data_IF_834369146985
#
_entry.id   IF_834369146985
#
_cell.length_a   1.000
_cell.length_b   1.000
_cell.length_c   1.000
_cell.angle_alpha   90.00
_cell.angle_beta   90.00
_cell.angle_gamma   90.00
#
_symmetry.space_group_name_H-M   'P 1'
#
loop_
_entity.id
_entity.type
_entity.pdbx_description
1 polymer ?
#
# COMPACT_ATOMS: atom_id res chain seq x y z
N UNK A 1 -17.69 24.20 -4.58
CA UNK A 1 -17.01 24.75 -5.22
C UNK A 1 -18.00 25.42 -6.31
N UNK A 2 -17.93 26.67 -6.82
CA UNK A 2 -19.06 27.42 -7.43
C UNK A 2 -18.12 28.45 -8.21
N UNK A 3 -17.53 27.90 -10.13
CA UNK A 3 -16.62 28.76 -10.81
C UNK A 3 -17.66 29.68 -10.94
N UNK A 4 -18.77 29.82 -10.99
CA UNK A 4 -20.00 31.90 -11.49
C UNK A 4 -20.17 32.46 -10.19
N UNK A 5 -18.97 31.71 -9.23
CA UNK A 5 -19.71 32.80 -7.78
C UNK A 5 -19.03 34.20 -8.14
N UNK A 6 -20.47 35.26 -8.20
CA UNK A 6 -19.91 36.51 -8.44
C UNK A 6 -18.91 37.53 -8.01
N UNK A 7 -18.81 37.04 -6.68
CA UNK A 7 -18.13 37.42 -5.71
C UNK A 7 -16.39 36.96 -5.31
N UNK A 8 -16.42 35.95 -5.45
CA UNK A 8 -15.99 34.78 -4.48
C UNK A 8 -14.86 33.84 -6.02
N UNK A 9 -13.75 34.41 -6.23
CA UNK A 9 -12.18 33.73 -6.61
C UNK A 9 -12.58 31.85 -6.47
N UNK A 10 -12.54 30.82 -7.30
CA UNK A 10 -11.92 29.44 -6.54
C UNK A 10 -10.70 29.64 -5.66
N UNK A 11 -10.17 30.67 -6.17
CA UNK A 11 -8.96 30.47 -5.06
C UNK A 11 -9.40 30.76 -3.34
N UNK A 12 -10.22 32.32 -3.73
CA UNK A 12 -10.37 32.30 -2.29
C UNK A 12 -11.53 31.44 -1.52
N UNK A 13 -12.59 30.43 -2.48
CA UNK A 13 -13.32 29.72 -1.93
C UNK A 13 -12.72 28.47 -1.74
N UNK A 14 -11.37 28.12 -2.01
CA UNK A 14 -10.23 27.13 -1.66
C UNK A 14 -9.74 27.06 -0.22
N UNK A 15 -9.64 28.73 -0.23
CA UNK A 15 -8.73 28.99 1.10
C UNK A 15 -9.44 29.06 2.42
N UNK A 16 -11.01 29.42 2.08
CA UNK A 16 -12.08 29.22 2.83
C UNK A 16 -12.40 27.72 3.82
N UNK A 17 -12.48 26.97 2.85
CA UNK A 17 -12.53 25.63 2.66
C UNK A 17 -11.48 24.90 3.18
N UNK A 18 -10.01 25.34 3.32
CA UNK A 18 -8.96 24.88 3.45
C UNK A 18 -8.63 23.67 2.71
N UNK A 19 -8.99 23.85 1.61
CA UNK A 19 -8.20 22.99 0.39
C UNK A 19 -7.53 23.46 -0.72
N UNK A 20 -6.27 22.49 -0.94
CA UNK A 20 -5.18 22.91 -1.57
C UNK A 20 -6.06 22.79 -2.93
N UNK A 21 -5.56 24.30 -4.02
CA UNK A 21 -6.48 24.61 -5.47
C UNK A 21 -5.91 23.38 -6.29
N UNK A 22 -5.41 22.77 -6.01
CA UNK A 22 -4.66 21.15 -7.01
C UNK A 22 -5.70 20.42 -6.68
N UNK A 23 -6.69 20.33 -5.37
CA UNK A 23 -7.77 19.11 -5.18
C UNK A 23 -8.81 19.80 -6.00
N UNK A 24 -9.46 21.39 -6.48
CA UNK A 24 -10.31 21.39 -7.40
C UNK A 24 -10.28 21.22 -8.41
N UNK A 25 -9.21 21.16 -8.93
CA UNK A 25 -8.55 20.75 -10.86
C UNK A 25 -8.51 19.64 -11.22
N UNK A 26 -8.58 18.16 -9.70
CA UNK A 26 -8.14 17.70 -9.77
C UNK A 26 -9.46 16.14 -10.33
N UNK A 27 -9.28 15.76 -11.53
CA UNK A 27 -10.41 14.89 -11.58
C UNK A 27 -9.83 13.67 -11.53
N UNK A 28 -10.52 12.83 -10.40
CA UNK A 28 -10.57 11.43 -10.48
C UNK A 28 -10.12 10.43 -11.29
N UNK A 29 -9.17 9.88 -11.93
CA UNK A 29 -8.88 8.85 -12.95
C UNK A 29 -9.98 8.15 -13.01
N UNK A 30 -10.59 7.13 -13.32
CA UNK A 30 -11.48 6.47 -13.23
C UNK A 30 -10.27 5.18 -13.53
N UNK A 31 -10.48 3.74 -12.85
CA UNK A 31 -10.26 2.72 -12.81
C UNK A 31 -10.10 2.01 -14.01
N UNK A 32 -8.75 1.58 -14.66
CA UNK A 32 -8.93 1.20 -15.99
C UNK A 32 -9.86 -0.12 -15.93
N UNK A 33 -10.73 -0.58 -17.31
CA UNK A 33 -11.44 -2.10 -17.66
C UNK A 33 -10.42 -3.42 -16.92
N UNK A 34 -9.03 -3.26 -17.04
CA UNK A 34 -8.23 -4.39 -16.75
C UNK A 34 -7.93 -4.05 -15.15
N UNK A 35 -7.76 -3.01 -14.37
CA UNK A 35 -7.48 -2.48 -12.90
C UNK A 35 -8.92 -3.32 -12.27
N UNK A 36 -10.34 -3.07 -12.74
CA UNK A 36 -11.68 -3.84 -12.16
C UNK A 36 -11.70 -5.14 -12.39
N UNK A 37 -10.75 -5.89 -13.21
CA UNK A 37 -10.80 -7.46 -13.82
C UNK A 37 -9.85 -7.77 -12.58
N UNK A 38 -8.61 -7.44 -12.37
CA UNK A 38 -7.60 -7.75 -11.37
C UNK A 38 -8.36 -7.11 -10.41
N UNK A 39 -9.24 -6.13 -9.82
CA UNK A 39 -9.51 -6.13 -8.43
C UNK A 39 -10.55 -7.38 -7.79
N UNK A 40 -11.08 -7.61 -8.89
CA UNK A 40 -12.22 -8.87 -8.53
C UNK A 40 -11.71 -10.43 -8.24
N UNK A 41 -10.60 -10.33 -9.57
CA UNK A 41 -9.61 -11.84 -9.37
C UNK A 41 -9.15 -11.65 -8.09
N UNK A 42 -8.29 -10.58 -7.17
CA UNK A 42 -8.15 -10.26 -6.33
C UNK A 42 -8.24 -10.85 -4.87
N UNK A 43 -9.96 -10.09 -5.08
CA UNK A 43 -11.36 -10.16 -4.13
C UNK A 43 -11.47 -11.87 -3.67
N UNK A 44 -11.62 -12.57 -5.28
CA UNK A 44 -11.94 -14.26 -5.22
C UNK A 44 -10.58 -14.87 -4.46
N UNK A 45 -9.46 -14.64 -4.65
CA UNK A 45 -8.42 -14.85 -4.16
C UNK A 45 -8.16 -15.06 -2.73
N UNK A 46 -8.62 -13.52 -2.23
CA UNK A 46 -8.17 -12.99 -1.03
C UNK A 46 -9.29 -14.14 -0.16
N UNK A 47 -10.47 -14.07 -0.26
CA UNK A 47 -11.56 -15.33 0.50
C UNK A 47 -11.19 -16.74 0.37
N UNK A 48 -10.40 -16.46 -0.55
CA UNK A 48 -9.73 -18.44 -0.90
C UNK A 48 -8.90 -18.57 0.19
N UNK A 49 -7.54 -17.35 0.01
CA UNK A 49 -6.62 -17.46 0.70
C UNK A 49 -6.62 -16.12 1.66
N UNK A 50 -7.24 -15.57 2.80
CA UNK A 50 -6.64 -14.59 3.45
C UNK A 50 -5.08 -14.22 3.82
N UNK A 51 -4.28 -15.55 3.92
CA UNK A 51 -3.24 -15.01 4.82
C UNK A 51 -2.17 -14.89 3.78
N UNK A 52 -2.37 -14.75 2.21
CA UNK A 52 -1.75 -14.43 0.83
C UNK A 52 -1.53 -12.83 0.57
N UNK A 53 -0.41 -12.62 1.49
CA UNK A 53 0.32 -11.14 0.94
C UNK A 53 0.70 -10.82 -0.25
N UNK A 54 0.70 -9.87 -0.81
CA UNK A 54 1.15 -9.21 -2.14
C UNK A 54 2.10 -9.71 -2.84
N UNK A 55 2.88 -10.56 -2.77
CA UNK A 55 4.03 -11.01 -3.18
C UNK A 55 3.07 -12.38 -3.48
N UNK A 56 2.55 -13.25 -3.12
CA UNK A 56 1.83 -14.39 -3.27
C UNK A 56 0.76 -13.58 -4.08
N UNK A 57 0.16 -12.46 -4.00
CA UNK A 57 -1.39 -12.13 -5.06
C UNK A 57 -0.37 -11.64 -6.61
N UNK A 58 0.74 -11.35 -5.91
CA UNK A 58 0.97 -11.20 -7.75
C UNK A 58 1.56 -11.88 -8.38
N UNK A 59 1.86 -13.09 -7.89
CA UNK A 59 2.36 -14.08 -8.30
C UNK A 59 0.99 -15.35 -8.95
N UNK A 60 0.08 -15.18 -7.81
CA UNK A 60 -1.02 -15.69 -8.46
C UNK A 60 -2.10 -14.84 -10.00
N UNK A 61 -1.63 -13.65 -9.77
CA UNK A 61 -2.31 -12.94 -11.05
C UNK A 61 -1.45 -13.17 -12.29
N UNK A 62 -0.16 -13.40 -12.12
CA UNK A 62 1.07 -13.47 -13.20
C UNK A 62 0.53 -15.15 -13.72
N UNK A 63 0.39 -16.28 -12.29
CA UNK A 63 -0.33 -17.40 -12.99
C UNK A 63 -1.44 -17.70 -13.79
N UNK A 64 -2.21 -16.67 -13.71
CA UNK A 64 -3.77 -16.45 -14.44
C UNK A 64 -3.49 -15.76 -15.80
N UNK A 65 -1.97 -15.27 -15.99
CA UNK A 65 -1.56 -14.55 -17.41
C UNK A 65 -1.82 -13.46 -17.46
N UNK A 66 -2.14 -12.60 -16.24
CA UNK A 66 -1.62 -11.42 -15.88
C UNK A 66 -0.15 -10.43 -15.85
N UNK A 67 0.17 -9.49 -16.92
CA UNK A 67 1.61 -9.11 -16.86
C UNK A 67 0.98 -7.75 -15.78
N UNK A 68 1.28 -8.58 -14.70
CA UNK A 68 1.56 -7.43 -13.56
C UNK A 68 2.28 -7.07 -12.23
N UNK A 69 2.32 -5.55 -12.07
CA UNK A 69 3.91 -5.44 -11.08
C UNK A 69 3.50 -5.41 -10.04
N UNK A 70 4.41 -5.45 -9.13
CA UNK A 70 4.34 -5.40 -7.71
C UNK A 70 3.50 -3.67 -6.80
N UNK A 71 3.92 -2.92 -7.38
CA UNK A 71 3.38 -1.73 -7.05
C UNK A 71 1.77 -2.04 -7.56
N UNK A 72 1.30 -2.25 -8.55
CA UNK A 72 0.47 -2.44 -9.26
C UNK A 72 -0.52 -3.06 -8.12
N UNK A 73 -0.25 -4.19 -8.33
CA UNK A 73 -1.26 -5.22 -6.92
C UNK A 73 -1.06 -4.49 -5.65
N UNK A 74 0.10 -3.71 -5.21
CA UNK A 74 0.15 -3.01 -3.90
C UNK A 74 -1.11 -1.80 -3.74
N UNK A 75 -1.18 -0.79 -5.00
CA UNK A 75 -2.22 -0.12 -5.16
C UNK A 75 -4.11 -0.83 -5.16
N UNK A 76 -3.78 -1.72 -5.97
CA UNK A 76 -5.29 -2.23 -5.85
C UNK A 76 -5.69 -2.63 -4.57
N UNK A 77 -4.90 -3.54 -4.12
CA UNK A 77 -5.21 -4.08 -2.82
C UNK A 77 -5.26 -2.91 -1.54
N UNK A 78 -4.91 -2.24 -1.25
CA UNK A 78 -4.74 -0.76 -0.70
C UNK A 78 -6.21 -0.37 -0.81
N UNK A 79 -6.73 0.06 -2.07
CA UNK A 79 -7.85 0.49 -2.86
C UNK A 79 -8.78 -0.17 -2.20
N UNK A 80 -8.80 -1.64 -2.37
CA UNK A 80 -10.07 -2.49 -1.84
C UNK A 80 -10.13 -2.70 0.08
N UNK A 81 -8.95 -2.37 0.44
CA UNK A 81 -8.82 -2.17 1.89
C UNK A 81 -8.67 -3.79 2.20
N UNK A 82 -7.50 -4.60 1.44
CA UNK A 82 -7.24 -5.74 1.26
C UNK A 82 -6.22 -5.69 2.48
N UNK A 83 -6.02 -5.97 4.09
CA UNK A 83 -5.12 -5.82 4.53
C UNK A 83 -4.54 -7.64 4.62
N UNK A 84 -3.79 -8.08 4.45
CA UNK A 84 -3.43 -9.51 4.68
C UNK A 84 -2.92 -9.80 6.28
N UNK A 85 -3.52 -10.28 6.63
CA UNK A 85 -3.56 -10.82 8.41
C UNK A 85 -2.56 -11.41 8.59
N UNK A 86 -1.08 -10.90 9.08
CA UNK A 86 -0.02 -11.29 9.26
C UNK A 86 -0.15 -10.92 10.60
N UNK A 87 0.13 -11.56 11.44
CA UNK A 87 1.08 -11.33 13.26
C UNK A 87 2.23 -10.61 12.82
N UNK A 88 1.88 -9.55 12.77
CA UNK A 88 3.20 -8.68 13.21
C UNK A 88 4.44 -8.97 13.99
N UNK A 89 5.55 -9.84 13.48
CA UNK A 89 6.37 -10.40 14.51
C UNK A 89 6.57 -9.41 15.32
N UNK A 90 6.57 -9.53 16.87
CA UNK A 90 7.11 -8.97 18.13
C UNK A 90 8.26 -9.32 18.13
N UNK A 91 9.16 -8.19 17.28
CA UNK A 91 10.53 -8.47 18.04
C UNK A 91 10.52 -7.59 19.27
N UNK A 92 10.46 -8.40 20.58
CA UNK A 92 11.03 -8.01 21.35
C UNK A 92 12.43 -7.06 21.41
N UNK A 93 11.99 -5.84 22.28
CA UNK A 93 12.79 -5.13 22.07
C UNK A 93 14.55 -5.01 22.52
N UNK A 94 14.86 -6.57 23.26
CA UNK A 94 15.84 -6.97 23.34
C UNK A 94 17.09 -8.19 22.50
N UNK A 95 16.21 -8.39 21.56
CA UNK A 95 17.04 -9.47 20.59
C UNK A 95 18.49 -8.66 19.83
N UNK A 96 18.44 -7.22 19.66
CA UNK A 96 19.82 -7.15 19.23
C UNK A 96 20.62 -6.20 20.04
N UNK A 97 20.40 -6.69 21.53
CA UNK A 97 21.49 -6.03 22.18
C UNK A 97 22.60 -7.11 22.63
N UNK A 98 22.41 -8.71 22.52
CA UNK A 98 23.31 -9.71 23.39
C UNK A 98 24.17 -10.35 22.58
N UNK A 99 24.59 -10.04 21.24
CA UNK A 99 25.45 -10.31 20.12
C UNK A 99 26.32 -10.02 19.74
N UNK A 100 26.97 -8.65 20.87
CA UNK A 100 28.40 -8.33 20.69
C UNK A 100 29.52 -8.63 21.83
N UNK A 101 29.23 -9.05 22.19
CA UNK A 101 29.92 -9.83 24.01
C UNK A 101 30.30 -11.15 23.51
N UNK A 102 30.42 -11.93 23.09
CA UNK A 102 31.15 -13.05 22.64
C UNK A 102 32.13 -13.93 21.94
N UNK A 103 32.87 -12.96 21.49
CA UNK A 103 33.93 -12.94 20.80
C UNK A 103 35.38 -12.40 21.11
N UNK A 104 34.93 -12.29 22.14
CA UNK A 104 36.60 -11.68 22.63
C UNK A 104 37.26 -12.64 24.07
N UNK A 105 36.53 -13.68 23.96
CA UNK A 105 37.08 -14.76 24.67
C UNK A 105 37.79 -16.09 23.90
N UNK A 106 38.79 -15.95 23.65
CA UNK A 106 40.10 -17.57 23.39
C UNK A 106 41.20 -16.97 22.05
N UNK A 107 42.33 -17.27 23.20
CA UNK A 107 43.77 -17.28 23.07
C UNK A 107 44.47 -16.30 22.57
N UNK A 108 45.46 -15.94 23.37
CA UNK A 108 47.06 -17.24 23.87
C UNK A 108 47.48 -16.52 25.15
N UNK A 109 47.43 -17.54 26.07
CA UNK A 109 49.09 -17.74 27.15
C UNK A 109 50.29 -18.27 26.47
N UNK A 110 51.27 -17.93 25.91
CA UNK A 110 52.52 -18.23 26.05
C UNK A 110 53.41 -17.13 25.44
#
# INVERSE_FOLDING_TARGET
>A
MEPDHPQLSIVRQCDLLGLARSSYYYEPVPESEEDMLLMRLLDEQYMRTPFYGKRKMVKFLQDEGYAVDRKRVRRLMQRMGLETIYPKPQFEPGWFADRALSLSVTRSEH
#
